data_IF_966206699485
#
_entry.id   IF_966206699485
#
_cell.length_a   1.000
_cell.length_b   1.000
_cell.length_c   1.000
_cell.angle_alpha   90.00
_cell.angle_beta   90.00
_cell.angle_gamma   90.00
#
_symmetry.space_group_name_H-M   'P 1'
#
loop_
_entity.id
_entity.type
_entity.pdbx_description
1 polymer ?
#
# COMPACT_ATOMS: atom_id res chain seq x y z
N UNK A 1 3.50 -4.08 19.68
CA UNK A 1 2.17 -2.64 19.82
C UNK A 1 1.73 -3.38 21.12
N UNK A 2 0.72 -4.05 21.18
CA UNK A 2 -0.30 -4.30 22.52
C UNK A 2 0.17 -5.33 23.30
N UNK A 3 1.06 -6.40 22.95
CA UNK A 3 1.82 -6.79 23.86
C UNK A 3 2.99 -5.59 24.54
N UNK A 4 2.95 -4.48 24.36
CA UNK A 4 3.90 -3.90 24.76
C UNK A 4 3.08 -2.86 25.42
N UNK A 5 2.40 -2.54 25.28
CA UNK A 5 1.51 -1.26 25.53
C UNK A 5 0.51 -1.74 26.68
N UNK A 6 0.23 -2.96 26.81
CA UNK A 6 -0.54 -4.13 27.83
C UNK A 6 -2.04 -3.32 27.13
N UNK A 7 -2.32 -3.12 26.20
CA UNK A 7 -3.51 -2.59 25.89
C UNK A 7 -4.51 -3.54 24.80
N UNK A 8 -5.68 -3.76 24.32
CA UNK A 8 -6.20 -4.32 23.68
C UNK A 8 -6.95 -2.99 22.52
N UNK A 9 -6.47 -3.20 21.60
CA UNK A 9 -6.81 -2.47 20.13
C UNK A 9 -8.15 -2.31 19.50
N UNK A 10 -9.08 -1.05 19.97
CA UNK A 10 -10.12 -1.43 19.96
C UNK A 10 -10.72 -0.93 18.33
N UNK A 11 -10.11 0.47 17.78
CA UNK A 11 -9.97 0.60 16.20
C UNK A 11 -8.48 1.02 16.00
N UNK A 12 -8.05 0.66 14.60
CA UNK A 12 -6.90 0.90 13.65
C UNK A 12 -7.69 2.51 12.48
N UNK A 13 -7.34 3.28 12.92
CA UNK A 13 -6.92 4.37 12.19
C UNK A 13 -5.62 4.26 10.73
N UNK A 14 -6.07 4.28 10.04
CA UNK A 14 -5.49 4.12 8.77
C UNK A 14 -4.99 5.07 7.97
N UNK A 15 -3.66 5.43 7.53
CA UNK A 15 -3.35 6.23 6.18
C UNK A 15 -2.55 5.80 4.83
N UNK A 16 -2.80 6.68 4.46
CA UNK A 16 -1.35 6.38 2.92
C UNK A 16 -1.83 6.24 1.66
N UNK A 17 -1.33 5.60 0.21
CA UNK A 17 -2.12 5.74 -0.58
C UNK A 17 -2.82 4.03 -0.93
N UNK A 18 -2.25 3.08 -0.26
CA UNK A 18 -2.79 1.82 -0.07
C UNK A 18 -4.23 1.79 0.54
N UNK A 19 -4.69 2.59 1.03
CA UNK A 19 -5.92 2.69 2.06
C UNK A 19 -6.98 2.91 1.57
N UNK A 20 -6.74 3.59 0.05
CA UNK A 20 -7.63 3.54 -1.06
C UNK A 20 -8.39 2.46 -1.39
N UNK A 21 -7.38 1.12 -1.33
CA UNK A 21 -7.94 0.12 -1.65
C UNK A 21 -8.91 -0.75 -0.30
N UNK A 22 -10.15 -0.91 -0.60
CA UNK A 22 -11.47 -1.85 0.02
C UNK A 22 -11.32 -2.47 0.40
N UNK A 23 -10.78 -3.03 -0.20
CA UNK A 23 -10.39 -4.72 -0.27
C UNK A 23 -9.12 -5.05 0.59
N UNK A 24 -8.49 -4.26 0.43
CA UNK A 24 -7.13 -4.38 1.63
C UNK A 24 -7.42 -4.20 2.78
N UNK A 25 -8.15 -3.04 3.07
CA UNK A 25 -9.19 -2.78 4.35
C UNK A 25 -10.13 -3.50 5.29
N UNK A 26 -10.61 -3.83 4.46
CA UNK A 26 -11.45 -4.92 4.81
C UNK A 26 -10.67 -6.60 5.01
N UNK A 27 -9.98 -6.63 4.03
CA UNK A 27 -8.87 -7.79 4.59
C UNK A 27 -8.11 -7.85 6.13
N UNK A 28 -7.72 -6.26 6.33
CA UNK A 28 -7.00 -5.85 7.58
C UNK A 28 -8.26 -6.12 8.78
N UNK A 29 -9.38 -5.62 8.29
CA UNK A 29 -9.94 -5.88 9.43
C UNK A 29 -10.03 -7.36 10.19
N UNK A 30 -10.43 -7.85 9.42
CA UNK A 30 -10.94 -9.63 9.35
C UNK A 30 -9.62 -10.23 9.72
N UNK A 31 -8.52 -9.68 9.55
CA UNK A 31 -7.55 -10.25 10.02
C UNK A 31 -6.67 -9.79 11.68
N UNK A 32 -7.35 -8.22 11.82
CA UNK A 32 -6.89 -8.18 12.97
C UNK A 32 -8.62 -8.17 14.25
N UNK A 33 -9.54 -9.08 13.44
CA UNK A 33 -10.52 -8.75 14.53
C UNK A 33 -11.33 -7.44 14.98
N UNK A 34 -10.54 -6.32 14.61
CA UNK A 34 -10.73 -4.77 15.12
C UNK A 34 -10.81 -3.68 13.81
N UNK A 35 -12.12 -3.21 14.16
CA UNK A 35 -12.25 -2.04 13.34
C UNK A 35 -11.21 -1.22 12.58
N UNK A 36 -11.34 -0.74 11.10
CA UNK A 36 -10.25 -0.43 10.79
C UNK A 36 -11.39 1.29 10.07
N UNK A 37 -10.45 2.32 10.47
CA UNK A 37 -10.78 3.43 10.67
C UNK A 37 -10.22 4.02 8.97
N UNK A 38 -11.12 4.58 8.21
CA UNK A 38 -10.41 5.24 6.94
C UNK A 38 -10.95 6.59 7.52
N UNK A 39 -10.07 7.91 7.57
CA UNK A 39 -9.99 9.12 7.32
C UNK A 39 -10.46 9.65 6.08
N UNK A 40 -11.14 10.86 5.65
CA UNK A 40 -11.33 11.76 4.35
C UNK A 40 -10.49 12.21 3.96
N UNK A 41 -9.54 12.82 4.72
CA UNK A 41 -7.77 13.04 4.52
C UNK A 41 -6.94 11.67 4.67
N UNK A 42 -6.61 11.14 3.44
CA UNK A 42 -5.74 10.12 3.31
C UNK A 42 -4.45 10.08 3.62
N UNK A 43 -3.35 11.79 3.01
CA UNK A 43 -2.18 12.21 3.67
C UNK A 43 -1.90 12.76 5.06
N UNK A 44 -2.28 11.94 5.96
CA UNK A 44 -2.05 12.31 7.51
C UNK A 44 -0.95 12.77 7.70
N UNK A 45 0.69 12.75 7.10
CA UNK A 45 1.12 13.21 6.93
C UNK A 45 1.28 14.76 6.53
N UNK A 46 0.76 14.83 5.97
CA UNK A 46 1.03 16.58 4.95
C UNK A 46 0.02 16.98 6.02
N UNK A 47 -1.24 16.47 6.30
CA UNK A 47 -2.49 16.55 7.11
C UNK A 47 -1.59 17.63 8.70
N UNK A 48 -0.68 16.72 9.29
CA UNK A 48 -0.34 16.86 10.59
C UNK A 48 0.69 18.32 10.31
N UNK A 49 1.78 18.61 9.08
CA UNK A 49 2.66 19.37 9.29
C UNK A 49 1.54 21.03 8.71
N UNK A 50 0.69 20.77 8.01
CA UNK A 50 -0.23 21.71 7.90
C UNK A 50 -0.65 22.23 9.42
N UNK A 51 -1.25 21.35 10.11
CA UNK A 51 -1.56 21.88 11.53
C UNK A 51 -1.12 22.18 12.00
N UNK A 52 0.74 22.04 12.38
CA UNK A 52 1.48 22.27 13.30
C UNK A 52 1.54 24.10 12.70
N UNK A 53 1.89 24.46 11.35
CA UNK A 53 2.33 25.71 10.95
C UNK A 53 1.19 26.63 10.86
N UNK A 54 -0.20 26.08 10.90
CA UNK A 54 -1.45 26.82 10.97
C UNK A 54 -1.67 27.15 12.41
N UNK A 55 -1.27 26.14 13.31
CA UNK A 55 -1.09 26.76 15.04
C UNK A 55 -0.65 27.83 15.43
N UNK A 56 0.72 27.61 14.75
CA UNK A 56 2.24 28.38 14.83
C UNK A 56 1.70 29.63 14.08
N UNK A 57 0.69 29.97 13.37
CA UNK A 57 0.84 31.55 12.78
C UNK A 57 -1.11 31.70 13.24
N UNK A 58 -1.38 31.19 13.65
CA UNK A 58 -3.11 31.38 13.90
C UNK A 58 -4.14 31.47 13.12
N UNK A 59 -3.21 30.74 12.31
CA UNK A 59 -4.09 30.22 11.42
C UNK A 59 -5.89 29.37 11.87
N UNK A 60 -5.51 28.66 12.88
CA UNK A 60 -6.47 28.22 13.78
C UNK A 60 -5.95 28.49 15.28
N UNK A 61 -7.00 28.33 15.81
CA UNK A 61 -7.08 29.16 17.42
C UNK A 61 -6.75 28.31 18.19
N UNK A 62 -6.59 26.74 18.37
CA UNK A 62 -6.75 25.79 19.42
C UNK A 62 -6.58 24.49 18.91
N UNK A 63 -5.94 23.59 19.45
CA UNK A 63 -6.16 22.14 19.71
C UNK A 63 -7.43 21.32 19.23
N UNK A 64 -8.80 22.03 19.96
CA UNK A 64 -9.64 21.43 20.04
C UNK A 64 -10.64 21.73 18.39
N UNK A 65 -10.07 23.23 17.87
CA UNK A 65 -10.95 23.22 16.31
C UNK A 65 -9.64 22.38 15.22
N UNK A 66 -8.72 21.56 15.37
CA UNK A 66 -8.04 21.29 14.49
C UNK A 66 -8.74 19.78 15.03
N UNK A 67 -9.09 19.12 16.31
CA UNK A 67 -9.39 17.74 16.15
C UNK A 67 -10.95 17.74 15.70
N UNK A 68 -11.55 18.73 15.63
CA UNK A 68 -13.02 18.68 15.06
C UNK A 68 -12.79 18.23 13.30
N UNK A 69 -11.54 18.53 12.74
CA UNK A 69 -11.74 17.98 11.68
C UNK A 69 -11.24 16.67 11.37
N UNK A 70 -11.00 16.13 12.37
CA UNK A 70 -10.40 14.40 11.97
C UNK A 70 -11.81 13.53 11.57
N UNK A 71 -12.43 13.85 10.75
CA UNK A 71 -13.37 13.36 9.98
C UNK A 71 -13.02 11.79 9.08
N UNK A 72 -14.11 10.73 9.73
CA UNK A 72 -13.69 9.38 9.39
C UNK A 72 -14.77 9.44 8.08
N UNK A 73 -13.89 8.88 6.57
CA UNK A 73 -15.05 8.58 5.36
C UNK A 73 -15.88 7.22 5.52
N UNK A 74 -15.03 6.09 5.97
CA UNK A 74 -15.39 4.96 5.70
C UNK A 74 -14.70 3.92 7.00
N UNK A 75 -15.89 3.54 7.74
CA UNK A 75 -15.32 2.43 9.13
C UNK A 75 -15.68 0.72 7.93
N UNK A 76 -14.41 0.05 8.32
CA UNK A 76 -14.11 -1.35 8.12
C UNK A 76 -14.62 -2.10 9.22
N UNK A 77 -15.83 -3.23 9.00
CA UNK A 77 -15.79 -3.72 10.72
C UNK A 77 -15.25 -5.38 10.30
N UNK A 78 -14.97 -6.27 11.32
CA UNK A 78 -14.91 -7.61 10.84
C UNK A 78 -15.91 -8.50 10.39
N UNK A 79 -15.85 -8.96 8.90
CA UNK A 79 -16.76 -10.02 9.04
C UNK A 79 -16.61 -11.11 9.20
N UNK A 80 -16.41 -11.70 10.58
CA UNK A 80 -16.23 -12.34 11.08
C UNK A 80 -17.72 -14.22 10.06
N UNK A 81 -16.93 -14.46 9.24
CA UNK A 81 -17.46 -15.87 8.32
C UNK A 81 -16.00 -16.39 7.75
N UNK A 82 -15.37 -17.39 8.60
CA UNK A 82 -15.08 -18.47 8.25
C UNK A 82 -13.13 -18.29 9.12
N UNK A 83 -13.00 -19.95 9.14
CA UNK A 83 -12.03 -20.28 9.25
C UNK A 83 -10.68 -20.35 8.03
N UNK A 84 -11.54 -19.57 7.13
CA UNK A 84 -10.29 -19.57 6.05
C UNK A 84 -9.46 -18.36 6.38
N UNK A 85 -9.50 -17.37 7.30
CA UNK A 85 -8.83 -15.86 7.60
C UNK A 85 -7.62 -16.61 8.87
N UNK A 86 -7.54 -17.79 9.04
CA UNK A 86 -6.43 -18.22 9.89
C UNK A 86 -5.39 -19.32 8.92
N UNK A 87 -5.81 -19.34 6.97
CA UNK A 87 -5.00 -19.93 6.44
C UNK A 87 -3.99 -19.15 5.51
N UNK A 88 -4.25 -17.45 5.77
CA UNK A 88 -3.48 -17.03 5.54
C UNK A 88 -2.46 -16.39 6.44
N UNK A 89 -2.71 -16.61 7.89
CA UNK A 89 -1.53 -15.86 8.67
C UNK A 89 -0.58 -17.23 9.08
N UNK A 90 -1.33 -18.20 9.02
CA UNK A 90 -0.05 -19.58 8.93
C UNK A 90 0.36 -19.55 8.14
N UNK A 91 0.26 -19.29 6.67
CA UNK A 91 1.40 -19.23 5.64
C UNK A 91 2.19 -17.94 5.47
N UNK A 92 1.87 -17.08 6.03
CA UNK A 92 2.14 -15.54 5.78
C UNK A 92 3.51 -16.19 7.44
N UNK A 93 3.11 -16.60 8.43
CA UNK A 93 4.41 -16.93 9.57
C UNK A 93 5.43 -17.88 9.33
N UNK A 94 4.67 -18.86 8.75
CA UNK A 94 5.86 -20.10 7.84
C UNK A 94 6.67 -19.74 6.78
N UNK A 95 6.04 -18.59 6.11
CA UNK A 95 6.86 -17.78 4.92
C UNK A 95 7.67 -16.72 5.49
N UNK A 96 7.36 -16.08 6.24
CA UNK A 96 8.45 -15.31 7.23
C UNK A 96 9.59 -15.43 8.19
N UNK A 97 9.45 -16.80 8.62
CA UNK A 97 10.92 -17.81 9.00
C UNK A 97 11.86 -17.73 8.01
N UNK A 98 11.10 -17.93 6.53
CA UNK A 98 12.41 -18.34 5.74
C UNK A 98 13.02 -17.03 5.10
N UNK A 99 13.18 -16.06 5.44
CA UNK A 99 13.40 -15.01 5.39
C UNK A 99 14.82 -14.07 5.94
N UNK A 100 14.57 -14.64 7.25
CA UNK A 100 16.00 -14.58 8.09
C UNK A 100 17.24 -14.49 7.57
N UNK A 101 17.30 -15.40 6.22
CA UNK A 101 18.78 -15.70 5.89
C UNK A 101 19.41 -14.94 4.79
N UNK A 102 17.87 -14.11 4.13
CA UNK A 102 18.60 -13.17 2.89
C UNK A 102 19.74 -11.79 3.24
N UNK A 103 20.65 -12.24 3.58
CA UNK A 103 21.52 -11.99 4.30
C UNK A 103 23.07 -12.27 2.95
N UNK A 104 23.15 -13.23 3.02
CA UNK A 104 23.87 -14.13 1.81
C UNK A 104 23.74 -13.71 0.13
N UNK A 105 24.99 -12.39 -0.19
CA UNK A 105 24.76 -12.54 -1.28
C UNK A 105 24.92 -14.21 -1.96
N UNK A 106 23.27 -14.48 -2.84
CA UNK A 106 23.68 -15.25 -3.94
C UNK A 106 23.75 -14.93 -4.73
N UNK A 107 25.24 -14.52 -5.31
CA UNK A 107 26.07 -14.49 -6.73
C UNK A 107 24.86 -15.39 -7.40
N UNK A 108 24.11 -14.38 -8.09
CA UNK A 108 23.70 -15.00 -9.00
C UNK A 108 24.03 -15.33 -10.28
N UNK A 109 24.41 -17.07 -10.56
CA UNK A 109 25.30 -17.10 -11.88
C UNK A 109 24.82 -16.61 -12.86
N UNK A 110 25.47 -15.85 -14.26
CA UNK A 110 25.00 -15.03 -14.56
C UNK A 110 24.64 -16.23 -15.92
N UNK A 111 23.62 -16.32 -16.47
CA UNK A 111 22.91 -17.24 -17.16
C UNK A 111 23.82 -16.51 -18.63
N UNK A 112 24.41 -17.77 -19.73
CA UNK A 112 24.99 -17.52 -20.97
C UNK A 112 23.61 -16.25 -21.51
N UNK A 113 23.46 -15.43 -22.32
CA UNK A 113 22.85 -14.73 -23.11
C UNK A 113 22.39 -15.75 -24.49
N UNK A 114 21.47 -16.58 -24.58
CA UNK A 114 21.27 -17.17 -25.53
C UNK A 114 20.82 -16.03 -26.50
N UNK A 115 21.66 -15.97 -27.47
CA UNK A 115 21.56 -14.75 -28.58
C UNK A 115 20.35 -16.28 -29.57
N UNK A 116 19.31 -15.53 -29.30
CA UNK A 116 17.86 -15.45 -30.81
C UNK A 116 18.46 -15.53 -31.83
N UNK A 117 19.17 -15.97 -32.75
CA UNK A 117 19.41 -15.94 -34.43
C UNK A 117 18.24 -15.53 -34.71
N UNK A 118 17.90 -14.58 -35.06
CA UNK A 118 17.08 -13.79 -35.80
C UNK A 118 16.90 -14.58 -37.39
N UNK A 119 15.77 -15.14 -37.95
CA UNK A 119 16.13 -15.87 -39.34
C UNK A 119 16.14 -14.42 -40.69
N UNK A 120 17.59 -14.85 -41.08
CA UNK A 120 17.46 -13.93 -41.98
C UNK A 120 16.24 -14.14 -43.15
N UNK A 121 15.78 -13.30 -43.56
CA UNK A 121 15.17 -13.23 -45.10
C UNK A 121 13.70 -12.45 -44.83
N UNK A 122 13.31 -11.35 -45.02
CA UNK A 122 12.00 -10.62 -44.52
C UNK A 122 11.94 -9.18 -45.29
N UNK A 123 11.66 -8.92 -46.89
CA UNK A 123 11.82 -8.20 -46.93
C UNK A 123 10.59 -6.89 -46.13
N UNK A 124 11.57 -6.07 -45.64
CA UNK A 124 10.30 -4.97 -45.49
C UNK A 124 10.09 -3.71 -46.45
N UNK A 125 9.00 -3.89 -46.85
CA UNK A 125 8.50 -3.28 -48.07
C UNK A 125 7.90 -2.15 -47.38
N UNK A 126 8.83 -0.74 -47.42
CA UNK A 126 8.58 0.95 -46.91
C UNK A 126 7.83 1.59 -48.25
N UNK A 127 6.64 2.24 -47.46
CA UNK A 127 5.85 2.87 -48.85
C UNK A 127 6.77 4.30 -48.47
N UNK A 128 6.78 4.72 -50.33
CA UNK A 128 7.56 6.18 -50.50
C UNK A 128 6.82 6.91 -50.40
N UNK A 129 7.59 8.01 -49.46
CA UNK A 129 6.42 9.14 -49.33
C UNK A 129 6.41 10.13 -51.31
N UNK A 130 4.63 10.25 -51.55
CA UNK A 130 4.75 10.54 -52.81
C UNK A 130 5.07 12.21 -52.94
N UNK A 131 6.08 12.26 -53.60
CA UNK A 131 6.13 14.46 -53.82
C UNK A 131 4.84 14.77 -54.35
N UNK A 132 4.20 15.90 -53.52
CA UNK A 132 3.28 16.28 -54.53
C UNK A 132 3.49 18.02 -54.58
N UNK A 133 4.07 18.30 -55.74
CA UNK A 133 4.33 19.45 -56.00
C UNK A 133 3.18 19.87 -57.07
N UNK A 134 2.48 21.19 -56.63
CA UNK A 134 1.82 22.37 -57.52
C UNK A 134 0.74 22.51 -56.71
#
# INVERSE_FOLDING_TARGET
>A
MQADANTRLQSLRVDGGAVANNFLMQFQSDILGTRVERPEVRESTALGAAFLAGLAIGYWNDLDEVKSKAVVEREFRPKHRNHRTQLPLQRLEKSGGSRSGMGRSRVIPKLPFRQQALPAGGAFFLPRPAATAL
#
